data_IF_287015779284
#
_entry.id   IF_287015779284
#
_cell.length_a   1.000
_cell.length_b   1.000
_cell.length_c   1.000
_cell.angle_alpha   90.00
_cell.angle_beta   90.00
_cell.angle_gamma   90.00
#
_symmetry.space_group_name_H-M   'P 1'
#
loop_
_entity.id
_entity.type
_entity.pdbx_description
1 polymer ?
#
# COMPACT_ATOMS: atom_id res chain seq x y z
N UNK A 1 31.76 -13.07 0.33
CA UNK A 1 31.00 -13.34 1.60
C UNK A 1 30.45 -11.65 1.15
N UNK A 2 29.01 -11.58 0.54
CA UNK A 2 28.57 -9.99 0.43
C UNK A 2 27.28 -10.32 1.42
N UNK A 3 27.95 -9.11 2.81
CA UNK A 3 27.01 -8.52 3.39
C UNK A 3 26.46 -7.32 3.28
N UNK A 4 24.88 -7.21 3.26
CA UNK A 4 24.27 -6.17 3.15
C UNK A 4 23.84 -5.48 4.04
N UNK A 5 24.00 -4.57 5.13
CA UNK A 5 23.47 -4.53 6.54
C UNK A 5 23.11 -2.89 5.99
N UNK A 6 21.72 -2.79 6.39
CA UNK A 6 21.53 -0.70 5.61
C UNK A 6 20.06 -1.02 4.94
N UNK A 7 19.90 0.51 5.52
CA UNK A 7 18.16 0.75 5.64
C UNK A 7 17.58 1.07 4.31
N UNK A 8 16.76 1.18 3.92
CA UNK A 8 16.17 2.16 3.03
C UNK A 8 15.10 3.15 3.54
N UNK A 9 15.74 4.51 3.08
CA UNK A 9 14.63 5.52 3.67
C UNK A 9 14.42 6.75 2.37
N UNK A 10 13.59 6.98 1.47
CA UNK A 10 12.60 7.91 0.72
C UNK A 10 13.54 7.42 -0.32
N UNK A 11 13.72 5.88 -0.80
CA UNK A 11 14.16 5.73 -2.13
C UNK A 11 15.58 5.93 -2.55
N UNK A 12 16.34 5.91 -1.04
CA UNK A 12 17.64 6.61 -0.91
C UNK A 12 18.23 4.76 -0.35
N UNK A 13 19.32 3.87 -0.41
CA UNK A 13 19.95 3.03 -0.28
C UNK A 13 21.30 3.51 0.03
N UNK A 14 21.71 3.13 2.23
CA UNK A 14 22.73 3.18 2.42
C UNK A 14 23.35 1.61 2.94
N UNK A 15 24.43 1.56 2.17
CA UNK A 15 24.89 0.17 2.51
C UNK A 15 26.21 -0.31 1.97
N UNK A 16 26.40 -1.41 2.33
CA UNK A 16 27.99 -2.07 1.43
C UNK A 16 28.02 -2.80 1.08
N UNK A 17 29.35 -3.31 -0.26
CA UNK A 17 29.66 -4.39 -0.54
C UNK A 17 31.24 -4.92 -0.46
N UNK A 18 31.08 -5.95 -0.75
CA UNK A 18 32.47 -6.62 -0.51
C UNK A 18 33.21 -5.78 -1.96
N UNK A 19 34.72 -5.72 -1.86
CA UNK A 19 34.73 -5.43 -3.43
C UNK A 19 36.18 -5.88 -2.98
N UNK A 20 36.88 -6.63 -4.53
CA UNK A 20 38.41 -7.26 -4.55
C UNK A 20 39.09 -6.79 -6.06
N UNK A 21 39.58 -6.54 -6.05
CA UNK A 21 40.72 -5.99 -7.36
C UNK A 21 42.41 -7.12 -7.05
N UNK A 22 43.28 -6.78 -7.86
CA UNK A 22 44.17 -7.41 -8.23
C UNK A 22 45.17 -6.08 -8.77
N UNK A 23 46.01 -5.40 -7.59
CA UNK A 23 46.97 -4.84 -7.93
C UNK A 23 48.29 -5.58 -8.28
N UNK A 24 49.11 -5.73 -9.43
CA UNK A 24 50.74 -6.05 -9.13
C UNK A 24 51.69 -5.72 -8.43
N UNK A 25 51.44 -3.69 -8.47
CA UNK A 25 52.46 -2.75 -7.46
C UNK A 25 52.36 -3.67 -5.95
N UNK A 26 50.74 -4.05 -5.47
CA UNK A 26 51.39 -4.32 -3.91
C UNK A 26 51.78 -5.67 -3.76
N UNK A 27 52.75 -6.22 -4.32
CA UNK A 27 53.32 -7.34 -4.51
C UNK A 27 54.71 -7.22 -3.53
N UNK A 28 54.66 -8.51 -2.40
CA UNK A 28 56.14 -7.95 -1.80
C UNK A 28 56.43 -9.66 -1.53
N UNK A 29 57.67 -10.03 -1.15
CA UNK A 29 57.86 -11.04 -0.78
C UNK A 29 57.75 -11.06 0.98
N UNK A 30 57.15 -12.66 1.54
CA UNK A 30 57.00 -12.70 2.79
C UNK A 30 58.03 -13.45 3.53
N UNK A 31 58.90 -13.71 2.48
CA UNK A 31 60.46 -13.77 3.38
C UNK A 31 60.64 -12.51 4.17
N UNK A 32 60.90 -11.18 3.50
CA UNK A 32 61.74 -10.23 3.53
C UNK A 32 60.57 -9.96 4.25
N UNK A 33 59.34 -9.62 4.31
CA UNK A 33 58.15 -8.94 5.15
C UNK A 33 57.91 -9.02 6.18
N UNK A 34 57.78 -10.75 6.57
CA UNK A 34 57.56 -11.12 7.67
C UNK A 34 56.17 -11.18 7.92
N UNK A 35 55.04 -10.40 6.76
CA UNK A 35 53.50 -10.47 6.81
C UNK A 35 53.46 -11.12 5.55
N UNK A 36 51.89 -11.78 5.98
CA UNK A 36 51.24 -11.94 4.52
C UNK A 36 50.09 -10.80 3.80
N UNK A 37 49.82 -10.28 5.15
CA UNK A 37 48.81 -8.77 5.05
C UNK A 37 48.83 -7.77 5.18
N UNK A 38 48.78 -6.93 4.88
CA UNK A 38 48.65 -5.61 5.26
C UNK A 38 47.38 -4.50 4.72
N UNK A 39 46.85 -3.91 6.01
CA UNK A 39 45.81 -2.65 6.40
C UNK A 39 46.51 -1.62 5.78
N UNK A 40 45.75 -1.06 4.51
CA UNK A 40 46.13 0.61 4.08
C UNK A 40 45.07 1.14 4.92
N UNK A 41 45.95 2.26 5.24
CA UNK A 41 44.86 3.58 6.04
C UNK A 41 45.40 5.07 5.23
N UNK A 42 45.97 4.55 4.03
CA UNK A 42 45.94 5.91 3.63
C UNK A 42 45.05 5.55 1.96
N UNK A 43 43.90 5.79 1.85
CA UNK A 43 42.63 5.89 1.18
C UNK A 43 43.11 6.50 -0.25
N UNK A 44 43.80 7.77 -0.19
CA UNK A 44 44.19 8.64 -1.16
C UNK A 44 45.38 8.49 -1.82
N UNK A 45 46.15 7.81 -1.25
CA UNK A 45 47.88 7.46 -2.29
C UNK A 45 47.49 6.19 -2.80
N UNK A 46 46.24 5.16 -2.46
CA UNK A 46 46.38 3.57 -3.69
C UNK A 46 45.30 3.98 -4.34
N UNK A 47 45.52 3.62 -5.80
CA UNK A 47 44.97 3.68 -6.39
C UNK A 47 43.61 2.69 -6.24
N UNK A 48 42.16 3.13 -6.34
CA UNK A 48 40.97 2.00 -6.48
C UNK A 48 40.52 1.93 -7.39
N UNK A 49 39.23 1.52 -8.06
CA UNK A 49 38.41 1.37 -8.87
C UNK A 49 37.62 2.46 -9.19
N UNK A 50 37.63 3.23 -9.70
CA UNK A 50 36.19 4.72 -9.83
C UNK A 50 34.73 3.88 -10.19
N UNK A 51 33.82 3.85 -9.16
CA UNK A 51 32.34 3.44 -8.99
C UNK A 51 31.88 4.64 -8.53
N UNK A 52 30.31 4.72 -9.46
CA UNK A 52 29.69 5.95 -9.18
C UNK A 52 28.06 5.58 -9.75
N UNK A 53 27.06 6.29 -8.93
CA UNK A 53 25.94 6.39 -9.17
C UNK A 53 25.99 6.82 -11.08
N UNK A 54 25.10 6.15 -11.73
CA UNK A 54 24.71 6.61 -13.21
C UNK A 54 24.30 8.16 -13.07
N UNK A 55 23.34 8.11 -12.57
CA UNK A 55 22.32 9.45 -12.06
C UNK A 55 22.97 10.77 -11.13
N UNK A 56 24.44 10.90 -11.63
CA UNK A 56 25.10 11.88 -10.95
C UNK A 56 24.81 13.28 -11.86
N UNK A 57 24.31 14.51 -10.97
CA UNK A 57 23.82 15.57 -11.49
C UNK A 57 22.80 15.54 -11.74
N UNK A 58 21.49 15.84 -10.19
CA UNK A 58 21.04 17.18 -10.90
C UNK A 58 21.28 18.19 -9.51
N UNK A 59 22.28 18.99 -9.57
CA UNK A 59 22.19 20.64 -9.01
C UNK A 59 22.45 20.30 -7.05
N UNK A 60 22.84 19.96 -6.23
CA UNK A 60 23.10 21.04 -5.62
C UNK A 60 23.05 20.57 -4.14
N UNK A 61 22.47 19.20 -4.82
CA UNK A 61 21.73 18.38 -2.78
C UNK A 61 21.81 17.33 -2.78
N UNK A 62 22.00 16.37 -3.65
CA UNK A 62 22.80 14.90 -3.94
C UNK A 62 23.47 14.59 -2.26
N UNK A 63 23.28 14.14 -1.39
CA UNK A 63 24.21 13.00 -0.24
C UNK A 63 24.62 12.26 -1.02
N UNK A 64 25.09 11.73 -2.09
CA UNK A 64 25.00 10.14 -2.54
C UNK A 64 27.13 10.53 -2.24
N UNK A 65 27.21 8.96 -2.49
CA UNK A 65 28.46 8.81 -1.90
C UNK A 65 28.17 7.44 -2.24
N UNK A 66 29.60 7.26 -2.39
CA UNK A 66 30.41 5.60 -3.01
C UNK A 66 31.87 6.25 -2.28
N UNK A 67 32.47 5.45 -1.59
CA UNK A 67 33.79 5.41 -0.66
C UNK A 67 34.08 3.76 -0.18
N UNK A 68 35.58 3.90 -0.04
CA UNK A 68 36.19 2.15 -0.04
C UNK A 68 36.49 2.12 1.75
N UNK A 69 36.20 2.02 2.05
CA UNK A 69 36.53 1.55 3.58
C UNK A 69 37.83 0.14 4.04
N UNK A 70 38.15 -0.69 5.05
CA UNK A 70 38.98 -1.27 5.81
C UNK A 70 39.74 -2.00 4.26
N UNK A 71 40.61 -1.26 3.96
CA UNK A 71 41.05 -1.80 2.32
C UNK A 71 42.66 -2.71 2.83
N UNK A 72 42.44 -3.46 2.49
CA UNK A 72 43.29 -4.95 3.03
C UNK A 72 44.40 -5.63 2.10
N UNK A 73 45.30 -5.65 1.55
CA UNK A 73 46.17 -6.26 0.36
C UNK A 73 46.70 -7.42 1.21
N UNK A 74 47.08 -8.52 0.33
CA UNK A 74 47.29 -9.60 0.49
C UNK A 74 49.10 -9.64 -0.46
N UNK A 75 49.93 -10.11 0.01
CA UNK A 75 51.52 -10.51 -0.46
C UNK A 75 51.33 -10.78 -1.97
N UNK A 76 50.33 -11.69 -2.75
CA UNK A 76 49.97 -11.25 -3.77
C UNK A 76 49.72 -10.45 -4.52
N UNK A 77 49.29 -9.06 -4.31
CA UNK A 77 48.64 -7.89 -5.25
C UNK A 77 47.08 -8.14 -4.77
N UNK A 78 46.27 -9.51 -4.31
CA UNK A 78 45.20 -9.03 -4.00
C UNK A 78 44.76 -8.39 -3.13
N UNK A 79 43.70 -7.10 -3.47
CA UNK A 79 42.82 -6.56 -2.35
C UNK A 79 41.90 -6.63 -2.32
N UNK A 80 41.25 -6.44 -1.00
CA UNK A 80 40.10 -6.46 -0.43
C UNK A 80 39.28 -5.42 0.27
N UNK A 81 38.03 -4.30 -0.06
CA UNK A 81 37.45 -4.00 0.55
C UNK A 81 35.74 -3.93 0.93
N UNK A 82 35.99 -2.40 1.84
CA UNK A 82 34.65 -2.62 2.27
C UNK A 82 33.70 -1.13 1.26
N UNK A 83 33.02 -1.23 0.33
CA UNK A 83 32.54 -0.34 -0.70
C UNK A 83 31.27 0.09 -0.09
N UNK A 84 31.76 1.17 0.84
CA UNK A 84 30.17 1.85 1.33
C UNK A 84 29.57 2.84 0.22
N UNK A 85 28.04 2.64 0.46
CA UNK A 85 27.63 3.81 -0.63
C UNK A 85 26.06 3.99 0.03
N UNK A 86 25.60 5.69 -0.63
CA UNK A 86 24.56 6.11 -0.39
C UNK A 86 24.45 6.34 -1.83
N UNK A 87 23.19 5.61 -2.07
CA UNK A 87 22.81 6.54 -3.88
C UNK A 87 21.04 6.25 -3.48
N UNK A 88 21.02 7.18 -4.56
CA UNK A 88 19.21 7.10 -4.97
C UNK A 88 18.72 6.34 -5.73
N UNK A 89 17.89 5.55 -5.48
CA UNK A 89 17.42 4.38 -6.61
C UNK A 89 16.32 5.14 -7.25
N UNK A 90 16.15 4.39 -8.66
CA UNK A 90 14.89 4.56 -9.05
C UNK A 90 14.02 3.35 -8.37
N UNK A 91 12.79 3.27 -8.25
CA UNK A 91 11.71 2.82 -7.89
C UNK A 91 10.54 2.98 -9.01
N UNK A 92 10.15 1.71 -9.03
CA UNK A 92 8.64 1.61 -9.11
C UNK A 92 7.85 1.24 -8.69
N UNK A 93 6.90 1.49 -8.12
CA UNK A 93 5.80 1.37 -6.74
C UNK A 93 4.37 1.10 -7.37
N UNK A 94 4.39 -0.39 -6.75
CA UNK A 94 3.04 -1.32 -6.72
C UNK A 94 2.26 -0.55 -5.49
N UNK A 95 1.08 0.20 -6.14
CA UNK A 95 0.33 0.64 -4.54
C UNK A 95 -1.40 -0.33 -4.60
N UNK A 96 -1.10 -1.43 -5.60
CA UNK A 96 -2.58 -2.10 -5.19
C UNK A 96 -2.89 -2.48 -4.15
N UNK A 97 -2.00 -3.04 -3.13
CA UNK A 97 -2.24 -3.57 -1.24
C UNK A 97 -1.58 -1.96 -0.65
N UNK A 98 -1.73 -1.23 -1.27
CA UNK A 98 -1.23 0.26 0.04
C UNK A 98 -2.41 0.45 0.96
N UNK A 99 -1.72 0.45 2.63
CA UNK A 99 -0.58 0.85 2.87
C UNK A 99 0.87 0.00 2.76
N UNK A 100 0.25 -1.31 2.71
CA UNK A 100 1.45 -2.60 2.42
C UNK A 100 2.22 -2.94 1.07
N UNK A 101 2.20 -1.80 0.58
CA UNK A 101 2.83 -1.94 -1.02
C UNK A 101 4.14 -2.35 -1.14
N UNK A 102 4.21 -2.75 -2.32
CA UNK A 102 5.73 -3.26 -2.62
C UNK A 102 6.56 -1.99 -3.69
N UNK A 103 7.61 -1.85 -3.12
CA UNK A 103 8.64 -1.29 -4.18
C UNK A 103 9.89 -2.19 -4.75
N UNK A 104 9.93 -2.12 -5.96
CA UNK A 104 11.44 -2.45 -6.46
C UNK A 104 11.91 -1.38 -7.16
N UNK A 105 13.30 -1.43 -6.47
CA UNK A 105 13.90 -0.15 -6.64
C UNK A 105 14.99 -0.52 -6.86
N UNK A 106 15.70 0.12 -8.17
CA UNK A 106 17.25 -0.28 -8.91
C UNK A 106 17.70 0.74 -9.21
N UNK A 107 19.17 0.78 -8.63
CA UNK A 107 20.08 1.96 -8.83
C UNK A 107 21.31 1.09 -10.12
N UNK A 108 21.75 1.58 -10.83
CA UNK A 108 23.19 1.43 -11.32
C UNK A 108 24.33 1.95 -10.79
N UNK A 109 25.61 1.38 -10.90
CA UNK A 109 26.95 1.85 -10.79
C UNK A 109 27.93 1.39 -11.87
N UNK A 110 28.52 2.64 -11.84
CA UNK A 110 29.34 2.14 -13.08
C UNK A 110 30.62 3.03 -12.88
N UNK A 111 31.51 2.47 -13.69
CA UNK A 111 32.92 3.44 -13.36
C UNK A 111 32.76 4.90 -14.27
N UNK A 112 33.07 6.34 -13.99
CA UNK A 112 32.95 7.19 -14.62
C UNK A 112 33.63 7.79 -15.60
N UNK A 113 34.82 7.69 -15.59
CA UNK A 113 36.70 7.58 -16.45
C UNK A 113 36.95 6.49 -16.85
N UNK A 114 36.65 5.24 -16.63
CA UNK A 114 36.72 3.71 -17.08
C UNK A 114 35.74 3.28 -17.44
N UNK A 115 34.85 3.31 -17.87
CA UNK A 115 33.42 2.13 -18.52
C UNK A 115 34.13 1.07 -19.06
N UNK A 116 34.33 1.09 -20.34
CA UNK A 116 34.73 0.11 -21.03
C UNK A 116 36.35 -1.11 -20.75
N UNK A 117 37.04 -0.20 -19.75
CA UNK A 117 38.29 -0.73 -19.09
C UNK A 117 37.80 -1.50 -17.82
N UNK A 118 37.02 -0.83 -16.82
CA UNK A 118 36.95 -1.67 -15.27
C UNK A 118 36.26 -2.53 -15.95
N UNK A 119 36.04 -4.05 -15.41
CA UNK A 119 35.15 -5.34 -15.59
C UNK A 119 34.68 -5.76 -14.33
N UNK A 120 33.31 -6.27 -14.33
CA UNK A 120 32.59 -6.80 -13.06
C UNK A 120 32.66 -8.00 -12.98
N UNK A 121 33.17 -8.86 -12.23
CA UNK A 121 32.44 -10.07 -11.74
C UNK A 121 32.60 -10.23 -10.55
N UNK A 122 30.63 -11.20 -10.65
CA UNK A 122 30.29 -11.81 -9.50
C UNK A 122 30.68 -12.53 -8.59
N UNK A 123 31.09 -13.13 -7.47
CA UNK A 123 31.52 -14.27 -6.76
C UNK A 123 30.44 -15.35 -6.56
N UNK A 124 28.76 -14.89 -6.24
CA UNK A 124 27.46 -15.56 -7.27
C UNK A 124 27.44 -15.74 -8.16
N UNK A 125 27.28 -16.81 -8.94
CA UNK A 125 26.70 -17.20 -9.84
C UNK A 125 24.77 -16.72 -10.45
N UNK A 126 24.57 -16.91 -9.23
CA UNK A 126 22.83 -17.03 -8.67
C UNK A 126 22.09 -15.94 -8.84
N UNK A 127 22.51 -14.46 -9.75
CA UNK A 127 22.61 -13.22 -9.02
C UNK A 127 21.98 -12.55 -7.62
N UNK A 128 21.78 -13.02 -6.65
CA UNK A 128 20.93 -13.22 -5.37
C UNK A 128 21.96 -12.90 -4.13
N UNK A 129 21.79 -11.67 -4.17
CA UNK A 129 22.48 -11.22 -2.66
C UNK A 129 21.84 -11.81 -1.46
N UNK A 130 22.65 -12.25 -0.56
CA UNK A 130 21.95 -12.50 1.02
C UNK A 130 21.15 -11.40 1.77
N UNK A 131 20.06 -11.84 2.09
CA UNK A 131 18.84 -10.69 2.37
C UNK A 131 19.09 -10.65 3.96
N UNK A 132 19.99 -12.01 4.99
CA UNK A 132 19.56 -12.30 5.89
C UNK A 132 20.72 -11.13 7.11
N UNK A 133 21.06 -10.51 6.35
CA UNK A 133 21.98 -9.35 6.78
C UNK A 133 21.55 -8.18 6.75
N UNK A 134 20.49 -8.09 5.81
CA UNK A 134 19.61 -6.68 5.33
C UNK A 134 18.90 -6.14 6.40
N UNK A 135 19.58 -5.21 7.69
CA UNK A 135 19.03 -4.98 8.75
C UNK A 135 18.39 -3.56 8.35
N UNK A 136 17.03 -3.15 8.10
CA UNK A 136 15.65 -2.39 7.58
C UNK A 136 14.83 -2.26 8.16
N UNK A 137 14.09 -1.53 8.22
CA UNK A 137 12.91 -0.89 8.57
C UNK A 137 11.78 -1.72 7.92
N UNK A 138 11.83 -1.79 6.68
CA UNK A 138 11.11 -2.73 5.59
C UNK A 138 11.25 -4.17 5.64
N UNK A 139 10.68 -4.84 5.40
CA UNK A 139 10.81 -6.53 4.60
C UNK A 139 11.24 -6.45 3.30
N UNK A 140 12.43 -6.68 3.32
CA UNK A 140 13.40 -7.11 2.06
C UNK A 140 12.79 -8.55 1.49
N UNK A 141 12.23 -8.82 0.51
CA UNK A 141 11.93 -9.81 -0.08
C UNK A 141 13.01 -10.16 -1.03
N UNK A 142 13.74 -9.93 -2.19
CA UNK A 142 14.44 -10.42 -3.28
C UNK A 142 15.60 -8.89 -3.02
N UNK A 143 16.55 -9.57 -3.05
CA UNK A 143 17.96 -8.88 -3.93
C UNK A 143 18.79 -9.38 -4.88
N UNK A 144 18.68 -8.53 -5.81
CA UNK A 144 19.93 -8.99 -6.84
C UNK A 144 20.77 -8.03 -7.52
N UNK A 145 21.83 -8.56 -7.93
CA UNK A 145 22.42 -7.74 -8.62
C UNK A 145 22.93 -8.46 -10.01
N UNK A 146 23.00 -7.64 -11.00
CA UNK A 146 23.12 -8.12 -12.24
C UNK A 146 24.23 -7.21 -12.98
N UNK A 147 24.93 -7.71 -13.90
CA UNK A 147 25.92 -6.83 -14.64
C UNK A 147 25.16 -6.76 -16.23
N UNK A 148 24.93 -5.64 -16.49
CA UNK A 148 24.15 -5.00 -17.46
C UNK A 148 25.50 -4.05 -18.20
N UNK A 149 25.04 -3.91 -19.83
CA UNK A 149 25.82 -2.90 -20.40
C UNK A 149 25.19 -1.87 -20.78
N UNK A 150 25.58 -0.60 -21.13
CA UNK A 150 25.28 0.74 -21.57
C UNK A 150 24.64 0.10 -22.80
N UNK A 151 23.02 0.98 -23.10
CA UNK A 151 22.50 0.79 -24.81
C UNK A 151 23.40 1.62 -25.60
N UNK A 152 23.80 0.74 -26.34
CA UNK A 152 24.30 1.12 -27.86
C UNK A 152 25.81 1.46 -27.03
N UNK A 153 26.94 1.17 -26.20
CA UNK A 153 27.88 0.78 -26.19
C UNK A 153 28.34 -0.77 -25.06
N UNK A 154 28.19 -2.08 -25.90
CA UNK A 154 28.24 -3.29 -25.83
C UNK A 154 30.15 -3.74 -25.05
N UNK A 155 31.09 -2.43 -24.97
CA UNK A 155 31.80 -2.40 -23.92
C UNK A 155 32.13 -2.25 -23.14
N UNK A 156 31.08 -0.95 -22.20
CA UNK A 156 30.39 -0.47 -21.21
C UNK A 156 29.95 -1.14 -20.17
N UNK A 157 30.76 -2.21 -19.44
CA UNK A 157 29.73 -3.09 -18.28
C UNK A 157 29.29 -1.75 -17.08
N UNK A 158 28.02 -2.21 -16.37
CA UNK A 158 27.59 -1.60 -15.29
C UNK A 158 27.07 -2.51 -14.61
N UNK A 159 26.64 -2.20 -12.89
CA UNK A 159 26.34 -3.35 -12.24
C UNK A 159 25.00 -2.64 -11.67
N UNK A 160 23.97 -3.35 -11.97
CA UNK A 160 22.58 -3.06 -11.51
C UNK A 160 22.34 -3.96 -10.31
N UNK A 161 21.96 -3.12 -9.41
CA UNK A 161 21.55 -3.61 -8.13
C UNK A 161 20.24 -3.01 -7.50
N UNK A 162 19.08 -4.24 -7.68
CA UNK A 162 17.89 -3.58 -7.26
C UNK A 162 17.27 -4.90 -5.81
N UNK A 163 15.94 -4.37 -5.27
CA UNK A 163 15.99 -5.01 -4.56
C UNK A 163 14.51 -4.52 -4.09
N UNK A 164 13.94 -5.54 -4.21
CA UNK A 164 12.38 -5.90 -3.70
C UNK A 164 11.99 -5.60 -2.09
N UNK A 165 11.59 -4.85 -1.88
CA UNK A 165 10.96 -4.53 -0.40
C UNK A 165 9.53 -4.22 -0.06
N UNK A 166 8.87 -4.78 0.78
CA UNK A 166 7.44 -4.50 0.99
C UNK A 166 7.24 -3.98 2.18
N UNK A 167 6.70 -2.51 2.16
CA UNK A 167 6.43 -1.84 3.64
C UNK A 167 5.79 -2.85 4.26
N UNK A 168 5.14 -2.59 5.68
CA UNK A 168 4.43 -3.52 6.75
C UNK A 168 4.19 -2.22 7.32
N UNK A 169 3.12 -1.34 7.01
CA UNK A 169 2.71 -0.41 7.85
C UNK A 169 1.27 -1.01 8.74
N UNK A 170 1.24 -1.64 9.96
CA UNK A 170 -0.15 -2.72 9.97
C UNK A 170 -0.46 -1.29 11.14
N UNK A 171 -0.20 -0.03 11.66
CA UNK A 171 -0.75 0.39 12.62
C UNK A 171 -1.47 1.52 11.53
N UNK A 172 -0.90 2.27 10.52
CA UNK A 172 -1.96 2.39 9.02
C UNK A 172 -2.77 1.47 8.42
N UNK A 173 -2.67 0.66 8.77
CA UNK A 173 -3.48 -0.34 8.12
C UNK A 173 -4.86 -0.57 8.88
N UNK A 174 -4.67 0.16 9.95
CA UNK A 174 -5.75 -0.48 11.52
C UNK A 174 -6.40 0.97 11.24
N UNK A 175 -5.30 2.41 11.24
CA UNK A 175 -5.85 3.58 11.15
C UNK A 175 -6.90 4.12 9.99
N UNK A 176 -6.45 3.40 8.62
CA UNK A 176 -7.52 3.51 7.37
C UNK A 176 -8.48 2.16 7.90
N UNK A 177 -8.34 1.13 8.10
CA UNK A 177 -9.76 0.24 8.16
C UNK A 177 -10.73 0.61 9.18
N UNK A 178 -10.01 0.85 10.73
CA UNK A 178 -11.13 0.27 11.39
C UNK A 178 -12.26 1.70 11.45
N UNK A 179 -12.67 2.96 10.69
CA UNK A 179 -13.33 3.95 10.82
C UNK A 179 -14.61 3.51 9.66
N UNK A 180 -13.83 3.23 8.49
CA UNK A 180 -14.43 2.44 7.71
C UNK A 180 -15.64 1.02 8.15
N UNK A 181 -15.09 0.29 8.71
CA UNK A 181 -15.55 -1.17 9.05
C UNK A 181 -16.74 -0.47 10.08
N UNK A 182 -16.50 0.20 10.91
CA UNK A 182 -17.61 0.53 12.19
C UNK A 182 -18.56 1.84 11.36
N UNK A 183 -18.05 2.29 10.01
CA UNK A 183 -19.40 2.99 9.53
C UNK A 183 -20.39 1.93 8.88
N UNK A 184 -19.53 0.64 8.33
CA UNK A 184 -20.45 -0.65 7.59
C UNK A 184 -21.13 -1.00 8.49
N UNK A 185 -20.72 -1.22 9.43
CA UNK A 185 -22.01 -1.92 10.80
C UNK A 185 -22.58 -0.55 11.06
N UNK A 186 -22.45 0.35 11.26
CA UNK A 186 -23.70 1.24 10.95
C UNK A 186 -24.58 1.10 10.33
N UNK A 187 -24.16 0.76 9.07
CA UNK A 187 -24.70 0.48 8.13
C UNK A 187 -25.79 -0.24 7.99
N UNK A 188 -24.97 -1.61 8.33
CA UNK A 188 -25.64 -3.14 8.00
C UNK A 188 -27.10 -2.88 9.63
N UNK A 189 -26.89 -2.36 10.73
CA UNK A 189 -27.52 -1.83 12.19
C UNK A 189 -28.68 -0.98 11.86
N UNK A 190 -28.45 -0.15 10.73
CA UNK A 190 -29.54 1.08 10.32
C UNK A 190 -31.19 0.72 10.24
N UNK A 191 -31.66 -0.69 9.98
CA UNK A 191 -32.43 -1.30 9.32
C UNK A 191 -33.57 -1.75 10.56
N UNK A 192 -32.20 -1.74 11.92
CA UNK A 192 -32.94 -1.82 13.09
C UNK A 192 -33.16 -0.89 14.05
N UNK A 193 -32.87 0.20 13.71
CA UNK A 193 -33.84 1.32 14.24
C UNK A 193 -34.87 2.08 13.63
N UNK A 194 -35.81 2.15 14.78
CA UNK A 194 -37.52 1.71 14.29
C UNK A 194 -38.07 2.36 13.87
N UNK A 195 -37.92 4.04 13.42
CA UNK A 195 -38.48 5.00 13.18
C UNK A 195 -37.41 5.44 11.94
N UNK A 196 -38.26 5.90 10.39
CA UNK A 196 -37.64 6.41 9.66
C UNK A 196 -36.14 7.07 9.82
N UNK A 197 -36.71 8.10 10.58
CA UNK A 197 -35.91 9.60 10.84
C UNK A 197 -34.63 8.88 11.62
N UNK A 198 -34.78 7.95 12.57
CA UNK A 198 -33.52 7.53 13.16
C UNK A 198 -32.77 6.64 12.20
N UNK A 199 -33.18 5.85 11.68
CA UNK A 199 -32.38 5.28 10.09
C UNK A 199 -31.97 6.37 9.19
N UNK A 200 -32.25 7.45 9.06
CA UNK A 200 -32.04 8.19 8.11
C UNK A 200 -30.95 9.36 9.04
N UNK A 201 -31.04 9.44 10.07
CA UNK A 201 -30.17 9.78 11.05
C UNK A 201 -28.65 8.73 11.29
N UNK A 202 -28.82 7.51 11.40
CA UNK A 202 -27.58 6.84 11.46
C UNK A 202 -27.11 6.92 9.87
N UNK A 203 -27.34 6.90 9.15
CA UNK A 203 -27.15 6.92 8.08
C UNK A 203 -25.92 8.26 7.42
N UNK A 204 -26.82 9.10 7.74
CA UNK A 204 -26.26 10.67 7.85
C UNK A 204 -24.92 10.56 8.42
N UNK A 205 -25.01 9.98 9.73
CA UNK A 205 -23.56 9.67 10.85
C UNK A 205 -22.54 8.84 10.09
N UNK A 206 -23.27 7.87 9.57
CA UNK A 206 -21.98 6.94 8.83
C UNK A 206 -21.55 7.35 7.67
N UNK A 207 -22.25 8.20 6.68
CA UNK A 207 -21.71 9.19 5.46
C UNK A 207 -20.35 9.99 6.04
N UNK A 208 -20.98 10.68 7.31
CA UNK A 208 -20.05 11.61 7.76
C UNK A 208 -18.72 11.15 8.10
N UNK A 209 -18.39 10.06 8.70
CA UNK A 209 -17.45 9.00 9.15
C UNK A 209 -16.76 8.69 7.96
N UNK A 210 -17.76 7.85 6.85
CA UNK A 210 -17.24 7.63 5.53
C UNK A 210 -16.50 8.66 5.01
N UNK A 211 -16.52 9.76 4.93
CA UNK A 211 -16.10 11.36 4.47
C UNK A 211 -15.04 11.68 5.03
N UNK A 212 -14.91 11.82 6.39
CA UNK A 212 -13.97 11.96 7.53
C UNK A 212 -12.45 11.06 7.15
N UNK A 213 -12.85 9.61 7.40
CA UNK A 213 -12.59 8.75 6.92
C UNK A 213 -11.26 8.50 5.42
N UNK A 214 -12.01 8.86 4.34
CA UNK A 214 -11.70 9.18 2.96
C UNK A 214 -10.60 10.55 2.92
N UNK A 215 -10.83 11.70 3.69
CA UNK A 215 -10.06 12.56 3.72
C UNK A 215 -8.91 12.55 4.50
N UNK A 216 -8.92 11.64 5.48
CA UNK A 216 -7.56 11.49 6.47
C UNK A 216 -6.94 9.94 4.94
N UNK A 217 -7.04 9.00 4.43
CA UNK A 217 -7.03 8.52 3.60
C UNK A 217 -6.37 9.63 2.47
N UNK A 218 -6.64 10.43 2.01
CA UNK A 218 -6.26 11.49 1.02
C UNK A 218 -5.60 12.44 1.39
N UNK A 219 -5.36 12.66 2.51
CA UNK A 219 -4.00 13.09 3.49
C UNK A 219 -2.47 12.28 3.43
N UNK A 220 -3.17 11.09 3.82
CA UNK A 220 -2.02 10.22 3.56
C UNK A 220 -1.78 9.27 2.58
N UNK A 221 -1.92 9.63 1.12
CA UNK A 221 -1.66 9.12 -0.02
C UNK A 221 -0.35 10.20 -0.74
N UNK A 222 0.70 9.18 -1.29
CA UNK A 222 1.57 9.77 -1.54
C UNK A 222 1.36 11.03 -2.62
N UNK A 223 2.21 12.41 -2.65
CA UNK A 223 1.77 13.64 -3.04
C UNK A 223 1.88 13.77 -4.58
N UNK A 224 2.45 12.38 -5.33
CA UNK A 224 2.52 12.04 -6.79
C UNK A 224 1.08 11.09 -6.94
N UNK A 225 0.60 10.66 -6.20
CA UNK A 225 -0.70 9.92 -6.23
C UNK A 225 -0.06 8.27 -6.44
N UNK A 226 -1.37 7.74 -7.00
CA UNK A 226 -0.91 5.93 -7.07
C UNK A 226 -0.29 5.42 -8.38
N UNK A 227 -0.01 6.72 -9.10
CA UNK A 227 0.76 6.74 -10.98
C UNK A 227 -0.54 5.82 -11.68
N UNK A 228 -0.38 4.81 -11.85
CA UNK A 228 -1.33 3.88 -13.21
C UNK A 228 -2.15 3.38 -12.23
N UNK A 229 -1.84 2.46 -11.29
CA UNK A 229 -2.47 1.66 -10.13
C UNK A 229 -3.39 2.04 -9.37
N UNK A 230 -4.90 1.71 -9.25
CA UNK A 230 -5.84 2.25 -7.73
C UNK A 230 -5.91 1.35 -7.09
N UNK A 231 -5.64 1.52 -5.73
CA UNK A 231 -5.43 1.00 -5.06
C UNK A 231 -6.68 -0.19 -4.19
N UNK A 232 -6.74 -1.07 -3.54
CA UNK A 232 -7.98 -1.95 -3.09
C UNK A 232 -8.89 -0.85 -2.38
N UNK A 233 -7.95 -0.50 -1.66
CA UNK A 233 -8.66 0.20 -0.44
C UNK A 233 -9.09 1.74 -0.82
N UNK A 234 -8.88 2.16 -1.91
CA UNK A 234 -9.74 3.20 -2.65
C UNK A 234 -11.32 2.75 -3.35
N UNK A 235 -10.55 1.38 -4.18
CA UNK A 235 -12.08 0.84 -4.55
C UNK A 235 -13.19 0.62 -3.11
N UNK A 236 -12.71 0.03 -2.01
CA UNK A 236 -13.38 -0.13 -1.03
C UNK A 236 -13.87 0.94 -0.21
N UNK A 237 -13.32 2.38 -0.25
CA UNK A 237 -14.07 3.58 0.63
C UNK A 237 -15.29 3.54 -0.51
N UNK A 238 -15.10 3.67 -1.83
CA UNK A 238 -15.68 4.29 -3.29
C UNK A 238 -17.01 3.16 -3.08
N UNK A 239 -16.73 2.22 -2.98
CA UNK A 239 -17.81 1.32 -3.21
C UNK A 239 -18.98 1.31 -1.67
N UNK A 240 -18.59 1.49 -0.74
CA UNK A 240 -18.94 1.39 0.69
C UNK A 240 -19.67 3.08 0.68
N UNK A 241 -19.14 4.31 0.32
CA UNK A 241 -20.10 5.23 0.18
C UNK A 241 -20.96 5.15 -0.57
N UNK A 242 -20.89 4.42 -2.62
CA UNK A 242 -21.98 4.36 -3.16
C UNK A 242 -23.22 3.28 -3.01
N UNK A 243 -22.92 2.38 -1.78
CA UNK A 243 -23.80 2.02 -1.28
C UNK A 243 -24.20 2.71 0.08
N UNK A 244 -23.78 3.45 0.80
CA UNK A 244 -24.37 4.00 1.86
C UNK A 244 -25.44 5.36 1.57
N UNK A 245 -24.39 5.96 0.39
CA UNK A 245 -25.26 7.18 -0.57
C UNK A 245 -26.60 6.48 -1.26
N UNK A 246 -26.79 5.69 -1.90
CA UNK A 246 -27.76 4.61 -2.36
C UNK A 246 -28.76 4.29 -1.17
N UNK A 247 -28.29 3.76 -0.57
CA UNK A 247 -29.67 3.36 0.53
C UNK A 247 -30.25 4.78 1.20
N UNK A 248 -29.51 5.68 1.56
CA UNK A 248 -29.75 6.66 2.56
C UNK A 248 -30.96 7.55 1.63
N UNK A 249 -30.57 6.96 0.13
CA UNK A 249 -31.74 7.86 -0.93
C UNK A 249 -33.08 6.90 -0.94
N UNK A 250 -32.98 5.57 -0.84
CA UNK A 250 -34.14 4.78 -0.76
C UNK A 250 -34.69 5.11 0.33
N UNK A 251 -34.14 5.17 1.37
CA UNK A 251 -35.18 5.20 3.00
C UNK A 251 -35.35 6.85 3.04
N UNK A 252 -34.79 7.81 2.33
CA UNK A 252 -35.53 8.85 2.36
C UNK A 252 -36.68 9.41 1.26
N UNK A 253 -37.14 8.43 0.34
CA UNK A 253 -38.17 8.41 -1.25
C UNK A 253 -39.12 7.59 -0.23
N UNK A 254 -38.89 6.13 0.94
CA UNK A 254 -39.42 5.91 1.20
C UNK A 254 -40.31 6.36 2.26
N UNK A 255 -39.69 7.02 3.08
CA UNK A 255 -40.27 8.37 4.07
C UNK A 255 -41.04 9.12 3.83
N UNK A 256 -40.13 9.40 2.49
CA UNK A 256 -41.02 10.63 2.06
C UNK A 256 -42.67 10.48 1.26
N UNK A 257 -43.12 9.10 0.81
CA UNK A 257 -43.82 8.34 0.36
C UNK A 257 -44.50 7.97 1.66
N UNK A 258 -44.04 7.70 2.48
CA UNK A 258 -45.01 7.57 3.68
C UNK A 258 -45.62 8.28 4.36
N UNK A 259 -45.52 9.60 4.44
CA UNK A 259 -45.90 10.85 4.71
C UNK A 259 -47.22 11.16 3.94
N UNK A 260 -47.17 10.83 2.37
CA UNK A 260 -48.40 11.05 1.72
C UNK A 260 -49.72 10.27 1.92
N UNK A 261 -50.35 11.17 2.90
CA UNK A 261 -51.78 10.83 3.06
C UNK A 261 -52.58 10.23 2.03
N UNK A 262 -52.63 8.64 2.06
CA UNK A 262 -54.02 8.24 1.12
C UNK A 262 -55.22 7.36 1.77
N UNK A 263 -55.95 7.89 0.70
CA UNK A 263 -57.60 8.25 0.98
C UNK A 263 -58.30 6.73 1.08
N UNK A 264 -57.70 5.53 0.34
CA UNK A 264 -58.06 4.80 -0.57
C UNK A 264 -56.95 3.52 0.63
N UNK A 265 -57.79 2.14 0.99
CA UNK A 265 -57.19 1.42 1.47
C UNK A 265 -55.88 0.77 0.42
N UNK A 266 -55.02 0.22 0.44
CA UNK A 266 -54.09 -0.81 -0.73
C UNK A 266 -54.60 -2.58 -0.63
N UNK A 267 -54.47 -2.62 -2.14
CA UNK A 267 -55.41 -4.35 -2.21
C UNK A 267 -54.91 -4.93 -0.96
N UNK A 268 -55.69 -5.92 -0.84
CA UNK A 268 -55.26 -7.38 0.28
C UNK A 268 -54.20 -7.82 0.13
N UNK A 269 -53.91 -8.09 -0.44
CA UNK A 269 -52.90 -9.10 -1.38
C UNK A 269 -51.23 -7.98 -0.64
N UNK A 270 -51.20 -7.46 -1.49
CA UNK A 270 -49.76 -6.21 -0.53
C UNK A 270 -49.85 -5.94 0.68
N UNK A 271 -50.76 -5.66 1.76
CA UNK A 271 -50.88 -6.09 3.03
C UNK A 271 -50.40 -7.43 3.62
N UNK A 272 -50.68 -8.25 3.20
CA UNK A 272 -50.56 -9.67 3.46
C UNK A 272 -48.90 -9.99 2.85
N UNK A 273 -48.29 -9.20 1.85
CA UNK A 273 -47.17 -10.11 1.47
C UNK A 273 -46.02 -8.81 2.28
N UNK A 274 -46.24 -7.54 2.65
CA UNK A 274 -45.73 -6.82 3.19
C UNK A 274 -45.52 -7.05 4.97
N UNK A 275 -46.82 -7.92 5.40
CA UNK A 275 -46.76 -8.62 6.74
C UNK A 275 -45.61 -9.92 6.63
N UNK A 276 -45.90 -10.71 5.89
CA UNK A 276 -45.09 -11.58 5.76
C UNK A 276 -43.29 -11.45 5.38
N UNK A 277 -43.19 -10.43 4.75
CA UNK A 277 -41.69 -9.80 4.43
C UNK A 277 -41.52 -9.27 6.17
N UNK A 278 -42.13 -8.17 6.81
CA UNK A 278 -41.61 -7.40 7.78
C UNK A 278 -41.40 -8.82 9.11
N UNK A 279 -42.55 -9.87 9.07
CA UNK A 279 -42.18 -10.96 10.18
C UNK A 279 -40.94 -11.43 10.35
N UNK A 280 -40.72 -11.79 8.65
CA UNK A 280 -39.74 -12.42 8.03
C UNK A 280 -38.06 -12.07 8.48
N UNK A 281 -38.23 -10.34 8.01
CA UNK A 281 -36.79 -9.49 8.06
C UNK A 281 -36.36 -8.60 9.25
N UNK A 282 -37.51 -9.02 10.11
CA UNK A 282 -37.62 -8.49 11.37
C UNK A 282 -36.55 -7.26 12.06
N UNK A 283 -37.12 -6.18 11.53
CA UNK A 283 -35.78 -4.83 10.99
C UNK A 283 -37.33 -4.01 11.91
N UNK A 284 -37.25 -3.29 12.68
CA UNK A 284 -37.59 -1.84 12.59
C UNK A 284 -39.37 -2.09 12.69
N UNK A 285 -39.99 -1.84 14.49
CA UNK A 285 -41.62 -1.39 14.09
C UNK A 285 -41.87 0.28 13.83
N UNK A 286 -42.05 0.73 13.27
CA UNK A 286 -43.18 2.31 13.31
C UNK A 286 -44.19 1.97 14.79
N UNK A 287 -44.32 2.88 15.34
CA UNK A 287 -45.33 2.55 15.89
C UNK A 287 -46.53 3.21 15.31
N UNK A 288 -47.73 2.48 15.59
CA UNK A 288 -48.46 3.14 15.16
C UNK A 288 -49.25 4.39 15.85
N UNK A 289 -49.53 5.30 15.03
CA UNK A 289 -50.12 6.21 15.64
C UNK A 289 -51.58 6.04 16.31
N UNK A 290 -51.49 6.95 17.56
CA UNK A 290 -52.78 6.57 18.42
C UNK A 290 -53.98 6.76 18.14
N UNK A 291 -55.09 6.26 18.32
CA UNK A 291 -56.36 6.48 17.14
C UNK A 291 -57.45 6.77 17.92
N UNK A 292 -58.05 7.92 17.36
CA UNK A 292 -59.56 8.56 17.62
C UNK A 292 -60.40 7.77 16.09
N UNK A 293 -60.72 6.59 17.05
CA UNK A 293 -61.77 5.72 15.89
C UNK A 293 -62.67 6.34 14.86
N UNK A 294 -61.34 6.45 14.04
CA UNK A 294 -62.04 6.74 12.48
C UNK A 294 -61.20 5.83 11.26
N UNK A 295 -62.29 5.33 10.46
CA UNK A 295 -61.84 4.15 9.21
C UNK A 295 -60.59 4.74 8.27
N UNK A 296 -60.69 6.37 8.40
CA UNK A 296 -59.61 6.86 7.28
C UNK A 296 -58.24 6.85 7.69
N UNK A 297 -58.21 6.15 9.29
CA UNK A 297 -56.63 5.97 9.80
C UNK A 297 -56.09 4.85 9.39
N UNK A 298 -57.03 3.52 9.50
CA UNK A 298 -56.95 2.22 8.90
C UNK A 298 -56.05 2.26 7.54
N UNK A 299 -56.52 2.82 6.80
CA UNK A 299 -55.77 2.87 5.51
C UNK A 299 -54.42 3.33 5.36
N UNK A 300 -54.24 4.42 6.35
CA UNK A 300 -53.13 5.36 6.53
C UNK A 300 -52.11 3.92 7.04
N UNK A 301 -52.30 3.59 8.00
CA UNK A 301 -51.53 1.98 8.89
C UNK A 301 -51.16 1.12 7.90
N UNK A 302 -52.09 0.80 7.16
CA UNK A 302 -51.63 0.04 6.29
C UNK A 302 -50.63 0.21 4.95
N UNK A 303 -50.93 1.37 4.54
CA UNK A 303 -50.38 1.66 3.55
C UNK A 303 -48.40 1.85 4.07
N UNK A 304 -48.28 2.73 5.60
CA UNK A 304 -47.20 2.57 6.50
C UNK A 304 -46.73 1.25 6.44
N UNK A 305 -46.93 0.03 6.64
CA UNK A 305 -46.67 -1.17 6.70
C UNK A 305 -46.02 -1.50 5.14
N UNK A 306 -46.48 -1.41 4.62
CA UNK A 306 -46.34 -1.54 2.81
C UNK A 306 -44.90 -0.69 2.73
N UNK A 307 -45.13 0.53 3.48
CA UNK A 307 -43.70 1.35 2.92
C UNK A 307 -42.52 0.72 4.40
N UNK A 308 -42.49 0.62 5.10
CA UNK A 308 -41.63 -0.29 6.14
C UNK A 308 -41.25 -1.62 5.68
N UNK A 309 -41.80 -2.70 5.19
CA UNK A 309 -42.11 -3.65 4.47
C UNK A 309 -40.61 -3.39 3.29
N UNK A 310 -40.82 -2.53 2.39
CA UNK A 310 -40.17 -2.01 1.58
C UNK A 310 -39.30 -1.56 1.41
N UNK A 311 -38.93 -0.57 2.77
CA UNK A 311 -37.55 0.01 3.11
C UNK A 311 -36.36 -1.37 3.88
N UNK A 312 -37.27 -1.86 4.76
CA UNK A 312 -36.46 -3.42 5.18
C UNK A 312 -35.92 -4.46 3.66
N UNK A 313 -36.92 -4.40 2.61
CA UNK A 313 -36.46 -5.42 1.75
C UNK A 313 -34.99 -4.68 1.10
N UNK A 314 -35.24 -3.21 0.60
CA UNK A 314 -34.06 -2.45 -0.24
C UNK A 314 -33.10 -2.82 0.88
N UNK A 315 -33.22 -2.34 2.42
CA UNK A 315 -32.03 -2.53 3.19
C UNK A 315 -31.32 -3.59 3.22
N UNK A 316 -31.93 -5.13 3.24
CA UNK A 316 -31.68 -6.67 3.26
C UNK A 316 -30.71 -6.80 1.74
N UNK A 317 -31.47 -6.12 0.68
CA UNK A 317 -30.84 -6.32 -0.51
C UNK A 317 -29.59 -5.53 -0.55
N UNK A 318 -29.37 -4.19 0.07
CA UNK A 318 -28.27 -3.78 0.33
C UNK A 318 -27.10 -4.41 1.26
N UNK A 319 -27.64 -4.65 1.99
CA UNK A 319 -26.76 -6.01 2.79
C UNK A 319 -25.92 -7.10 2.05
N UNK A 320 -26.55 -7.58 1.32
CA UNK A 320 -26.16 -8.72 0.00
C UNK A 320 -25.65 -8.15 -0.70
N UNK A 321 -25.47 -6.79 -1.41
CA UNK A 321 -25.01 -6.62 -2.13
C UNK A 321 -24.10 -5.77 -1.30
N UNK A 322 -23.51 -5.44 -0.20
CA UNK A 322 -22.20 -4.71 0.65
C UNK A 322 -21.36 -5.86 0.95
N UNK A 323 -22.09 -7.36 1.36
CA UNK A 323 -21.03 -8.68 1.65
C UNK A 323 -20.57 -9.28 0.96
N UNK A 324 -21.28 -9.08 -0.38
CA UNK A 324 -20.92 -9.79 -2.07
C UNK A 324 -19.34 -8.96 -2.29
N UNK A 325 -19.85 -7.53 -2.50
CA UNK A 325 -18.76 -6.47 -3.10
C UNK A 325 -17.90 -6.12 -1.71
N UNK A 326 -17.87 -6.49 -0.84
CA UNK A 326 -16.85 -6.86 0.31
C UNK A 326 -15.90 -8.11 -0.12
N UNK A 327 -16.28 -8.98 -0.29
CA UNK A 327 -15.54 -10.53 -0.44
C UNK A 327 -14.72 -10.17 -1.66
N UNK A 328 -15.35 -10.22 -2.82
CA UNK A 328 -15.06 -9.43 -3.77
C UNK A 328 -13.35 -8.53 -4.10
N UNK A 329 -13.90 -7.69 -3.01
CA UNK A 329 -13.07 -6.64 -3.56
C UNK A 329 -11.46 -7.00 -2.58
N UNK A 330 -11.87 -7.55 -1.35
CA UNK A 330 -10.87 -8.23 -0.26
C UNK A 330 -10.48 -9.73 -1.12
N UNK A 331 -10.66 -10.16 -1.63
CA UNK A 331 -10.21 -11.33 -2.50
C UNK A 331 -9.74 -11.23 -3.40
#
# INVERSE_FOLDING_TARGET
MFGVTGSVVNGRMTEWLGAAWKDRRLRWDQEEWKTDTLRIKSFGRLWVPDIHSEKHDTAGQSSDYVTYQNIESNNKGNVTARLEFRIQAQCEMDYSDYPNDLKDCCFVMQSSLYRRYIKYFLETEDDQVDISEIKTNWQVEKANIKKITEEGDNKSEQLQVCLRARRRSTTLTLELTIPVLVSALIILIAPFFGRFHQQIYVKMFALLLQFMSFQFLAEKTPQVGFGATIPKIYLFYAFTLAVTVISLIVTVIVSAMSRVKRTMPPAHRYTLFASVLNANLCCGSEVEPVTDGTSNKDANADWLQIYTAVNNLASGLTLLVYVFGAIVIVT
#
